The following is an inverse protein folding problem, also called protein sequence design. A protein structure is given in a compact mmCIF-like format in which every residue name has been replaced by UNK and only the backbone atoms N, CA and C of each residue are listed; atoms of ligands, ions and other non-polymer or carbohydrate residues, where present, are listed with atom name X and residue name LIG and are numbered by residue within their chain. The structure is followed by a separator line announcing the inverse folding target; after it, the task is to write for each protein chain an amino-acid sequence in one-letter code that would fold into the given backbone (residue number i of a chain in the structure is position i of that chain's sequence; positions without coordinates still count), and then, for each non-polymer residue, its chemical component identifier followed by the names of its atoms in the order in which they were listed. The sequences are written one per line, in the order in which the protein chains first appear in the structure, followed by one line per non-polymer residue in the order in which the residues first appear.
data_IF_093058189104
#
_entry.id   IF_093058189104
#
_cell.length_a   1.000
_cell.length_b   1.000
_cell.length_c   1.000
_cell.angle_alpha   90.00
_cell.angle_beta   90.00
_cell.angle_gamma   90.00
#
_symmetry.space_group_name_H-M   'P 1'
#
loop_
_entity.id
_entity.type
_entity.pdbx_description
1 polymer ?
#
# COMPACT_ATOMS: atom_id res chain seq x y z
N UNK A 1 0.65 31.54 10.88
CA UNK A 1 1.48 30.88 11.90
C UNK A 1 1.20 29.76 12.53
N UNK A 2 2.23 28.70 11.56
CA UNK A 2 1.91 27.34 11.95
C UNK A 2 1.81 26.50 13.19
N UNK A 3 0.80 26.09 13.52
CA UNK A 3 0.40 25.54 15.21
C UNK A 3 1.12 24.55 15.12
N UNK A 4 1.79 23.74 16.01
CA UNK A 4 2.18 22.36 16.38
C UNK A 4 1.42 21.75 17.18
N UNK A 5 1.26 20.08 16.83
CA UNK A 5 0.17 19.23 17.81
C UNK A 5 0.06 19.59 18.97
N UNK A 6 1.30 19.58 19.43
CA UNK A 6 1.53 19.47 21.09
C UNK A 6 0.91 21.02 21.03
N UNK A 7 0.92 22.38 20.59
CA UNK A 7 0.38 23.28 20.99
C UNK A 7 -1.03 23.37 20.84
N UNK A 8 -1.86 22.74 19.76
CA UNK A 8 -2.99 22.44 19.73
C UNK A 8 -3.59 21.36 20.70
N UNK A 9 -3.37 20.17 21.12
CA UNK A 9 -3.55 19.77 21.79
C UNK A 9 -3.55 20.42 23.56
N UNK A 10 -2.83 21.09 23.79
CA UNK A 10 -2.49 22.07 24.92
C UNK A 10 -3.43 22.75 24.70
N UNK A 11 -3.78 23.37 23.45
CA UNK A 11 -5.43 24.53 23.43
C UNK A 11 -6.93 23.83 23.69
N UNK A 12 -6.68 22.55 23.69
CA UNK A 12 -7.99 21.61 23.61
C UNK A 12 -7.94 21.17 24.99
N UNK A 13 -7.40 21.99 26.00
CA UNK A 13 -6.96 21.29 27.73
C UNK A 13 -6.39 20.09 28.01
N UNK A 14 -5.05 19.87 26.94
CA UNK A 14 -4.65 18.45 27.41
C UNK A 14 -5.20 16.89 26.84
N UNK A 15 -3.88 16.05 27.16
CA UNK A 15 -4.95 15.09 26.56
C UNK A 15 -6.22 14.39 26.89
N UNK A 16 -6.65 14.29 28.21
CA UNK A 16 -7.72 14.16 28.67
C UNK A 16 -9.19 14.76 28.08
N UNK A 17 -9.20 16.13 27.83
CA UNK A 17 -10.04 16.95 27.57
C UNK A 17 -10.47 16.47 25.39
N UNK A 18 -8.48 16.29 25.00
CA UNK A 18 -8.96 16.25 23.91
C UNK A 18 -9.47 14.22 23.17
N UNK A 19 -9.51 13.77 24.80
CA UNK A 19 -9.83 12.67 24.34
C UNK A 19 -11.09 12.35 24.45
N UNK A 20 -12.01 13.08 25.12
CA UNK A 20 -13.45 13.33 25.56
C UNK A 20 -14.25 14.01 24.33
N UNK A 21 -13.35 14.81 24.05
CA UNK A 21 -13.93 15.46 22.64
C UNK A 21 -13.86 14.40 21.39
N UNK A 22 -13.11 14.11 20.89
CA UNK A 22 -12.87 12.94 19.86
C UNK A 22 -13.27 11.59 19.88
N UNK A 23 -13.39 11.08 21.31
CA UNK A 23 -14.13 9.88 21.64
C UNK A 23 -13.55 8.64 21.51
N UNK A 24 -11.63 9.15 21.76
CA UNK A 24 -10.72 8.40 22.02
C UNK A 24 -10.15 8.14 23.66
N UNK A 25 -9.10 7.21 23.60
CA UNK A 25 -8.48 6.73 25.07
C UNK A 25 -7.24 8.59 25.14
N UNK A 26 -7.03 8.62 26.12
CA UNK A 26 -6.27 9.57 26.30
C UNK A 26 -4.56 9.16 26.21
N UNK A 27 -4.58 7.74 25.89
CA UNK A 27 -3.33 6.95 25.44
C UNK A 27 -3.08 7.32 23.73
N UNK A 28 -3.86 7.50 23.22
CA UNK A 28 -4.24 7.65 21.94
C UNK A 28 -3.58 8.99 21.97
N UNK A 29 -4.23 10.00 22.50
CA UNK A 29 -3.95 11.34 22.35
C UNK A 29 -2.16 11.84 22.53
N UNK A 30 -1.92 10.77 23.40
CA UNK A 30 -0.32 10.98 24.01
C UNK A 30 0.20 10.71 22.76
N UNK A 31 -0.05 9.90 22.08
CA UNK A 31 0.58 9.12 20.94
C UNK A 31 0.43 10.01 19.23
N UNK A 32 -0.66 10.85 19.37
CA UNK A 32 -0.70 11.65 18.49
C UNK A 32 0.18 12.80 18.78
N UNK A 33 0.42 13.34 20.07
CA UNK A 33 1.29 14.51 19.94
C UNK A 33 2.58 14.10 19.99
N UNK A 34 3.42 12.76 20.40
CA UNK A 34 4.76 12.11 20.10
C UNK A 34 4.78 11.64 18.66
N UNK A 35 3.81 11.37 18.19
CA UNK A 35 4.06 11.20 16.22
C UNK A 35 3.58 12.70 15.48
N UNK A 36 3.42 13.62 16.39
CA UNK A 36 2.98 14.90 15.10
C UNK A 36 1.71 14.95 14.56
N UNK A 37 1.28 13.96 14.53
CA UNK A 37 -0.16 13.34 13.47
C UNK A 37 -1.50 13.19 14.55
N UNK A 38 -2.85 13.76 13.73
CA UNK A 38 -3.85 13.21 14.47
C UNK A 38 -4.65 12.64 13.18
N UNK A 39 -5.27 11.69 12.91
CA UNK A 39 -5.67 10.74 12.32
C UNK A 39 -7.06 11.91 11.52
N UNK A 40 -7.36 11.68 10.28
CA UNK A 40 -8.46 12.53 9.78
C UNK A 40 -10.01 12.71 10.11
N UNK A 41 -10.52 11.48 10.70
CA UNK A 41 -11.74 11.11 10.85
C UNK A 41 -11.82 11.81 12.19
N UNK A 42 -11.19 12.75 13.29
CA UNK A 42 -11.25 13.49 14.35
C UNK A 42 -10.94 14.76 13.98
N UNK A 43 -10.37 15.12 13.12
CA UNK A 43 -10.63 16.77 12.45
C UNK A 43 -12.20 17.63 12.92
N UNK A 44 -13.12 17.20 12.21
CA UNK A 44 -14.62 17.22 12.50
C UNK A 44 -14.94 17.88 13.89
N UNK A 45 -14.51 17.33 14.75
CA UNK A 45 -14.53 17.19 16.14
C UNK A 45 -13.67 18.51 16.81
N UNK A 46 -12.39 18.11 16.48
CA UNK A 46 -11.07 19.28 16.99
C UNK A 46 -11.60 20.72 16.02
N UNK A 47 -11.87 20.62 15.03
CA UNK A 47 -12.45 21.77 13.95
C UNK A 47 -13.47 22.48 14.57
N UNK A 48 -14.40 22.11 15.02
CA UNK A 48 -15.68 22.69 16.05
C UNK A 48 -15.26 23.45 16.90
N UNK A 49 -14.10 22.62 18.37
CA UNK A 49 -14.09 23.03 18.94
C UNK A 49 -12.77 24.25 19.37
N UNK A 50 -11.73 24.12 18.15
CA UNK A 50 -10.88 24.81 18.25
C UNK A 50 -10.98 26.01 17.04
N UNK A 51 -11.45 26.00 16.00
CA UNK A 51 -11.85 26.92 14.91
C UNK A 51 -10.61 27.06 13.92
N UNK A 52 -9.90 25.86 14.49
CA UNK A 52 -8.39 25.63 13.49
C UNK A 52 -8.85 24.60 12.24
N UNK A 53 -8.28 24.94 11.01
CA UNK A 53 -8.18 23.47 9.91
C UNK A 53 -7.70 22.79 9.64
N UNK A 54 -7.43 22.12 8.97
CA UNK A 54 -6.63 20.92 8.53
C UNK A 54 -4.95 22.11 7.72
N UNK A 55 -5.29 22.70 7.46
CA UNK A 55 -4.68 23.68 6.73
C UNK A 55 -3.68 24.75 7.24
N UNK A 56 -4.19 24.85 8.79
CA UNK A 56 -3.52 25.58 9.55
C UNK A 56 -2.17 25.11 9.91
N UNK A 57 -2.02 24.10 10.17
CA UNK A 57 -1.04 22.88 10.64
C UNK A 57 0.23 23.10 9.76
N UNK A 58 1.36 22.98 10.67
CA UNK A 58 2.77 22.83 9.78
C UNK A 58 2.33 21.52 8.87
N UNK A 59 2.63 21.71 7.22
CA UNK A 59 2.36 20.56 6.51
C UNK A 59 3.82 19.36 6.57
N UNK A 60 4.45 19.46 8.36
CA UNK A 60 5.85 18.17 8.43
C UNK A 60 4.58 17.43 9.30
N UNK A 61 3.39 17.50 9.35
CA UNK A 61 2.47 16.81 10.54
C UNK A 61 1.95 15.45 9.62
N UNK A 62 1.82 15.60 8.64
CA UNK A 62 1.28 14.73 7.74
C UNK A 62 2.30 13.10 7.39
N UNK A 63 3.04 12.72 8.60
CA UNK A 63 4.09 11.53 8.64
C UNK A 63 3.63 10.84 10.10
N UNK A 64 3.15 9.82 9.88
CA UNK A 64 2.75 8.83 9.08
C UNK A 64 1.89 7.53 9.43
N UNK A 65 1.08 7.66 8.57
CA UNK A 65 -0.33 6.68 8.59
C UNK A 65 0.27 5.33 8.10
N UNK A 66 1.65 5.21 7.72
CA UNK A 66 2.73 3.92 7.40
C UNK A 66 2.89 3.15 8.75
N UNK A 67 2.21 1.84 8.37
CA UNK A 67 2.48 0.65 9.43
C UNK A 67 4.15 0.81 9.77
N UNK A 68 4.88 0.49 10.71
CA UNK A 68 5.91 -0.40 10.93
C UNK A 68 6.33 -1.29 10.04
N UNK A 69 7.65 -1.12 9.27
CA UNK A 69 8.06 -2.14 8.54
C UNK A 69 7.28 -2.30 6.99
N UNK A 70 6.17 -1.89 6.72
CA UNK A 70 5.74 -1.29 5.49
C UNK A 70 6.89 -0.32 4.82
N UNK A 71 7.17 -1.01 3.67
CA UNK A 71 8.38 -0.87 2.28
C UNK A 71 7.42 -0.21 0.93
N UNK A 72 5.96 -1.09 0.95
CA UNK A 72 5.01 -0.75 0.01
C UNK A 72 3.60 0.13 0.28
N UNK A 73 2.96 0.65 -0.70
CA UNK A 73 1.47 0.97 -0.99
C UNK A 73 0.90 0.58 -2.47
N UNK A 74 0.10 -0.08 -1.46
CA UNK A 74 -1.46 0.08 -2.61
C UNK A 74 -1.96 0.66 -2.69
N UNK A 75 -2.45 2.16 -3.71
CA UNK A 75 -3.49 3.24 -3.26
C UNK A 75 -4.34 3.17 -4.51
N UNK A 76 -5.53 2.65 -3.62
CA UNK A 76 -6.58 2.65 -4.78
C UNK A 76 -7.23 4.27 -5.01
N UNK A 77 -8.24 4.31 -5.90
CA UNK A 77 -8.88 5.48 -6.66
C UNK A 77 -9.98 5.97 -5.49
N UNK A 78 -10.27 5.13 -4.21
CA UNK A 78 -11.37 5.45 -2.98
C UNK A 78 -10.77 6.30 -2.26
N UNK A 79 -9.05 6.13 -2.17
CA UNK A 79 -7.92 6.46 -1.12
C UNK A 79 -7.79 5.52 -0.26
N UNK A 80 -7.92 4.47 -0.25
CA UNK A 80 -7.72 3.07 0.47
C UNK A 80 -6.28 2.71 0.34
N UNK A 81 -5.96 2.86 1.30
CA UNK A 81 -3.94 2.00 1.21
C UNK A 81 -4.07 1.04 1.93
N UNK A 82 -3.37 0.14 1.38
CA UNK A 82 -2.56 -1.05 1.39
C UNK A 82 -1.36 -1.33 1.52
N UNK A 83 -0.87 -1.74 2.76
CA UNK A 83 0.27 -1.49 3.62
C UNK A 83 0.66 -2.60 3.28
N UNK A 84 2.12 -2.76 3.02
CA UNK A 84 3.28 -3.86 2.54
C UNK A 84 4.44 -4.24 2.31
N UNK A 85 5.29 -4.80 1.96
CA UNK A 85 6.38 -5.22 1.73
C UNK A 85 6.81 -5.11 0.34
N UNK A 86 7.32 -4.17 -0.23
CA UNK A 86 7.76 -4.15 -2.05
C UNK A 86 8.71 -5.20 -1.87
N UNK A 87 8.37 -5.54 -3.34
CA UNK A 87 9.25 -6.78 -4.01
C UNK A 87 9.42 -6.09 -5.43
N UNK A 88 10.70 -6.79 -6.26
CA UNK A 88 10.74 -6.23 -7.62
C UNK A 88 11.72 -5.06 -7.71
N UNK A 89 10.88 -4.33 -9.12
CA UNK A 89 11.61 -2.75 -9.41
C UNK A 89 11.09 -2.19 -8.32
N UNK A 90 12.13 -0.90 -7.96
CA UNK A 90 12.11 0.21 -7.02
C UNK A 90 11.32 0.94 -8.18
N UNK A 91 9.99 2.00 -7.56
CA UNK A 91 9.47 2.93 -8.26
C UNK A 91 8.00 2.78 -7.94
N UNK A 92 7.01 3.93 -8.49
CA UNK A 92 5.59 4.16 -8.55
C UNK A 92 4.97 3.14 -10.43
N UNK A 93 3.97 2.88 -9.63
CA UNK A 93 3.10 2.03 -11.40
C UNK A 93 2.53 3.51 -11.83
N UNK A 94 2.51 3.20 -13.40
CA UNK A 94 1.38 4.51 -13.79
C UNK A 94 -0.12 3.94 -13.13
N UNK A 95 -0.97 4.43 -12.97
CA UNK A 95 -1.97 4.09 -12.78
C UNK A 95 -2.97 3.19 -13.86
N UNK A 96 -3.56 2.22 -13.06
CA UNK A 96 -3.78 1.02 -13.35
C UNK A 96 -5.19 0.09 -12.76
N UNK A 97 -5.85 -0.56 -13.34
CA UNK A 97 -7.16 -1.49 -12.84
C UNK A 97 -6.45 -2.74 -12.24
N UNK A 98 -6.59 -2.90 -11.04
CA UNK A 98 -6.75 -3.80 -10.17
C UNK A 98 -7.49 -5.07 -10.34
N UNK A 99 -7.08 -6.06 -10.92
CA UNK A 99 -7.91 -7.62 -11.37
C UNK A 99 -7.06 -8.36 -10.14
N UNK A 100 -8.10 -9.46 -10.04
CA UNK A 100 -7.83 -10.89 -9.31
C UNK A 100 -7.69 -11.91 -9.98
N UNK A 101 -6.62 -12.81 -9.87
CA UNK A 101 -6.74 -14.46 -10.75
C UNK A 101 -6.91 -15.43 -9.47
N UNK A 102 -7.43 -16.27 -9.55
CA UNK A 102 -7.37 -17.27 -8.96
C UNK A 102 -6.98 -18.81 -9.04
N UNK A 103 -6.09 -18.54 -9.94
CA UNK A 103 -5.03 -19.69 -10.81
C UNK A 103 -3.60 -19.90 -9.45
N UNK A 104 -3.84 -21.15 -9.33
CA UNK A 104 -2.99 -21.76 -7.92
C UNK A 104 -1.36 -21.74 -8.57
N UNK A 105 -0.94 -21.66 -9.75
CA UNK A 105 -0.07 -21.97 -10.49
C UNK A 105 0.22 -21.05 -11.42
N UNK A 106 1.39 -20.80 -12.58
CA UNK A 106 0.93 -20.31 -13.91
C UNK A 106 1.18 -18.74 -13.70
N UNK A 107 1.77 -18.34 -12.86
CA UNK A 107 1.79 -17.14 -12.43
C UNK A 107 2.91 -16.42 -13.62
N UNK A 108 3.74 -16.92 -14.03
CA UNK A 108 5.35 -16.35 -14.60
C UNK A 108 4.05 -16.52 -16.23
N UNK A 109 3.46 -17.22 -16.99
CA UNK A 109 2.57 -17.10 -17.88
C UNK A 109 1.31 -16.10 -17.60
N UNK A 110 0.98 -15.97 -16.50
CA UNK A 110 0.00 -15.00 -16.37
C UNK A 110 0.29 -13.29 -16.33
N UNK A 111 1.19 -13.08 -16.16
CA UNK A 111 2.26 -12.14 -15.84
C UNK A 111 2.43 -11.58 -17.43
N UNK A 112 2.89 -12.81 -18.61
CA UNK A 112 3.47 -12.04 -19.26
C UNK A 112 1.96 -12.38 -20.76
N UNK A 113 1.07 -12.73 -20.03
CA UNK A 113 -0.07 -12.88 -20.77
C UNK A 113 -0.30 -11.23 -21.55
N UNK A 114 -0.74 -10.85 -22.59
CA UNK A 114 -0.60 -9.85 -22.98
C UNK A 114 -2.33 -9.11 -22.39
N UNK A 115 -3.33 -9.86 -22.19
CA UNK A 115 -4.43 -9.92 -21.62
C UNK A 115 -4.82 -8.74 -20.52
N UNK A 116 -3.51 -9.24 -19.88
CA UNK A 116 -2.90 -8.09 -18.52
C UNK A 116 -2.25 -6.96 -18.36
N UNK A 117 -2.42 -6.42 -19.69
CA UNK A 117 -2.05 -4.98 -20.34
C UNK A 117 -2.53 -3.96 -19.88
N UNK A 118 -2.13 -2.92 -18.44
CA UNK A 118 -2.30 -2.21 -17.63
C UNK A 118 -3.36 -2.33 -16.58
N UNK A 119 -3.20 -3.70 -15.76
CA UNK A 119 -3.35 -3.99 -15.02
C UNK A 119 -2.50 -4.78 -13.86
N UNK A 120 -2.63 -4.46 -12.36
CA UNK A 120 -1.88 -4.75 -11.44
C UNK A 120 -2.40 -5.99 -10.92
N UNK A 121 -2.01 -7.38 -10.84
CA UNK A 121 -2.53 -8.74 -10.69
C UNK A 121 -2.62 -8.83 -9.39
N UNK A 122 -3.72 -9.11 -8.65
CA UNK A 122 -4.08 -9.60 -7.36
C UNK A 122 -3.72 -11.39 -7.81
N UNK A 123 -2.66 -11.99 -6.80
CA UNK A 123 -2.99 -13.38 -6.53
C UNK A 123 -3.61 -13.70 -5.76
N UNK A 124 -5.02 -14.62 -5.40
CA UNK A 124 -5.59 -15.51 -4.14
C UNK A 124 -4.77 -16.41 -4.12
N UNK A 125 -4.19 -16.97 -4.03
CA UNK A 125 -3.07 -18.12 -4.03
C UNK A 125 -1.91 -17.31 -3.38
N UNK A 126 -1.93 -17.74 -1.92
CA UNK A 126 -0.88 -17.20 -1.04
C UNK A 126 0.34 -17.10 -1.27
N UNK A 127 0.92 -18.59 -1.72
CA UNK A 127 2.16 -18.39 -2.08
C UNK A 127 2.90 -18.37 -3.40
N UNK A 128 2.43 -17.45 -4.01
CA UNK A 128 3.59 -17.32 -5.60
C UNK A 128 4.89 -16.61 -5.74
N UNK A 129 5.40 -17.42 -6.46
CA UNK A 129 7.35 -17.22 -6.64
C UNK A 129 7.67 -18.37 -6.20
N UNK A 130 6.81 -19.55 -5.38
CA UNK A 130 7.24 -21.08 -5.20
C UNK A 130 8.29 -22.04 -5.89
N UNK A 131 8.02 -21.53 -7.68
CA UNK A 131 8.88 -21.99 -8.62
C UNK A 131 9.97 -21.68 -9.23
N UNK A 132 10.14 -20.18 -8.68
CA UNK A 132 11.13 -19.01 -9.49
C UNK A 132 10.72 -18.15 -10.54
N UNK A 133 11.78 -18.18 -11.90
CA UNK A 133 10.72 -17.78 -12.81
C UNK A 133 12.02 -18.34 -13.68
N UNK A 134 11.87 -18.84 -15.18
CA UNK A 134 13.18 -19.40 -16.35
C UNK A 134 12.50 -18.67 -17.11
N UNK A 135 12.67 -18.81 -18.89
CA UNK A 135 12.42 -18.44 -20.02
C UNK A 135 11.52 -19.28 -21.13
N UNK A 136 11.09 -20.38 -20.32
CA UNK A 136 10.14 -21.79 -21.14
C UNK A 136 8.79 -21.57 -20.67
N UNK A 137 8.44 -20.36 -19.31
CA UNK A 137 7.53 -20.33 -18.94
C UNK A 137 6.38 -18.95 -19.86
N UNK A 138 7.32 -17.89 -20.38
CA UNK A 138 6.77 -16.92 -21.03
C UNK A 138 5.94 -17.10 -22.00
N UNK A 139 5.23 -16.16 -21.75
CA UNK A 139 3.78 -16.58 -23.02
C UNK A 139 4.01 -15.62 -23.89
N UNK A 140 4.91 -14.60 -23.55
CA UNK A 140 5.19 -13.21 -24.75
C UNK A 140 6.78 -12.81 -24.01
N UNK A 141 7.37 -11.99 -24.91
CA UNK A 141 8.59 -11.89 -24.83
C UNK A 141 8.84 -10.44 -23.37
N UNK A 142 8.14 -9.99 -22.75
CA UNK A 142 7.57 -8.98 -21.74
C UNK A 142 6.73 -9.53 -20.87
N UNK A 143 6.68 -8.79 -19.67
CA UNK A 143 6.05 -8.35 -18.27
C UNK A 143 4.69 -7.69 -19.29
N UNK A 144 3.28 -7.77 -19.18
CA UNK A 144 2.11 -7.14 -19.81
C UNK A 144 1.55 -6.61 -18.21
N UNK A 145 1.86 -6.80 -17.45
CA UNK A 145 0.82 -6.36 -16.07
C UNK A 145 1.84 -5.08 -15.59
N UNK A 146 1.37 -4.64 -14.93
CA UNK A 146 1.53 -3.09 -14.10
C UNK A 146 2.46 -3.39 -12.42
N UNK A 147 1.88 -4.47 -12.07
CA UNK A 147 2.19 -4.94 -10.99
C UNK A 147 1.75 -5.94 -9.99
N UNK A 148 1.85 -6.58 -9.18
CA UNK A 148 1.70 -7.63 -8.76
C UNK A 148 1.53 -7.30 -6.96
N UNK A 149 -0.06 -8.25 -6.81
CA UNK A 149 -0.31 -7.80 -5.49
C UNK A 149 -0.35 -9.67 -4.74
N UNK A 150 0.38 -10.00 -3.63
CA UNK A 150 0.68 -11.17 -3.04
C UNK A 150 0.17 -10.96 -1.67
N UNK A 151 -0.21 -12.35 -0.77
CA UNK A 151 -0.66 -12.27 0.46
C UNK A 151 0.80 -12.69 1.53
N UNK A 152 1.51 -13.60 1.20
CA UNK A 152 2.59 -14.02 1.42
C UNK A 152 3.91 -13.28 1.36
N UNK A 153 5.05 -13.48 1.61
CA UNK A 153 6.20 -13.45 1.28
C UNK A 153 6.85 -14.00 0.31
N UNK A 154 7.75 -13.82 -0.90
CA UNK A 154 8.06 -14.46 -1.49
C UNK A 154 9.46 -15.49 -0.98
N UNK A 155 9.48 -16.72 -0.93
CA UNK A 155 10.07 -17.76 -0.29
C UNK A 155 11.05 -17.75 -2.06
N UNK A 156 12.24 -18.96 -1.25
CA UNK A 156 13.27 -18.71 -1.94
C UNK A 156 12.42 -20.09 -3.41
N UNK A 157 12.68 -20.02 -4.69
CA UNK A 157 12.58 -21.44 -5.00
C UNK A 157 13.09 -22.45 -4.97
N UNK A 158 12.36 -23.48 -5.61
CA UNK A 158 12.22 -24.76 -5.24
C UNK A 158 11.90 -25.67 -6.45
N UNK A 159 12.39 -25.51 -7.38
CA UNK A 159 11.86 -26.04 -9.08
C UNK A 159 13.18 -26.27 -9.66
N UNK A 160 13.25 -27.50 -10.13
CA UNK A 160 14.81 -27.54 -11.50
C UNK A 160 14.56 -27.12 -12.12
N UNK A 161 13.70 -26.63 -12.92
CA UNK A 161 13.99 -25.05 -14.11
C UNK A 161 13.71 -24.03 -13.47
N UNK A 162 13.51 -23.71 -12.31
CA UNK A 162 14.11 -22.31 -11.47
C UNK A 162 15.38 -21.48 -12.29
N UNK A 163 15.72 -20.42 -12.83
CA UNK A 163 16.79 -20.16 -13.27
C UNK A 163 16.96 -18.73 -12.60
N UNK A 164 15.99 -18.23 -11.82
CA UNK A 164 16.09 -16.99 -10.53
C UNK A 164 14.59 -17.14 -10.17
N UNK A 165 14.89 -16.19 -8.47
CA UNK A 165 13.78 -15.99 -8.17
C UNK A 165 12.93 -15.10 -8.62
N UNK A 166 11.60 -15.00 -8.10
CA UNK A 166 10.49 -14.20 -8.61
C UNK A 166 10.83 -12.47 -8.42
N UNK A 167 11.58 -12.32 -7.30
CA UNK A 167 11.90 -11.07 -6.91
C UNK A 167 12.66 -10.07 -8.49
N UNK A 168 13.84 -11.41 -7.47
CA UNK A 168 15.32 -10.44 -8.89
C UNK A 168 14.65 -10.83 -10.59
N UNK A 169 13.86 -11.46 -10.72
CA UNK A 169 13.06 -11.21 -12.20
C UNK A 169 12.56 -10.18 -12.72
N UNK A 170 11.32 -10.03 -11.48
CA UNK A 170 10.66 -8.67 -11.77
C UNK A 170 11.46 -7.29 -11.28
N UNK A 171 12.35 -7.58 -10.61
CA UNK A 171 13.52 -6.35 -10.55
C UNK A 171 13.92 -6.23 -12.03
N UNK A 172 14.55 -7.26 -13.01
CA UNK A 172 14.65 -7.10 -14.05
C UNK A 172 13.82 -6.73 -15.09
N UNK A 173 12.19 -6.80 -14.98
CA UNK A 173 11.53 -6.68 -16.00
C UNK A 173 11.44 -5.19 -15.58
N UNK A 174 11.83 -4.76 -14.53
CA UNK A 174 10.83 -3.11 -14.17
C UNK A 174 9.93 -3.28 -13.32
N UNK A 175 9.46 -4.08 -13.11
CA UNK A 175 7.75 -4.23 -12.83
C UNK A 175 7.78 -4.49 -11.03
N UNK A 176 7.17 -3.77 -10.30
CA UNK A 176 6.98 -3.34 -8.82
C UNK A 176 5.96 -4.89 -8.43
N UNK A 177 6.13 -5.23 -6.66
CA UNK A 177 5.19 -5.79 -6.44
C UNK A 177 4.89 -5.54 -4.66
N UNK A 178 4.00 -5.78 -4.40
CA UNK A 178 3.78 -5.75 -2.67
C UNK A 178 3.33 -7.04 -2.54
N UNK A 179 3.99 -7.77 -1.12
CA UNK A 179 3.59 -8.63 -0.03
C UNK A 179 3.06 -8.22 1.10
N UNK A 180 2.39 -9.67 1.98
CA UNK A 180 1.38 -8.91 2.97
C UNK A 180 0.17 -8.55 3.14
N UNK A 181 -0.58 -8.15 2.02
CA UNK A 181 -1.74 -8.07 1.53
C UNK A 181 -2.65 -8.73 1.89
N UNK A 182 -4.15 -8.78 2.37
CA UNK A 182 -4.98 -9.05 2.63
C UNK A 182 -5.47 -8.86 1.22
N UNK A 183 -5.37 -9.91 0.38
CA UNK A 183 -5.54 -10.66 -1.20
C UNK A 183 -7.38 -11.05 -1.09
N UNK A 184 -7.73 -11.60 -0.72
CA UNK A 184 -9.02 -12.06 -0.25
C UNK A 184 -9.76 -10.61 0.14
N UNK A 185 -9.60 -10.25 1.19
CA UNK A 185 -10.40 -8.83 1.16
C UNK A 185 -10.25 -7.99 0.06
N UNK A 186 -9.09 -7.78 -0.68
CA UNK A 186 -9.29 -7.16 -1.84
C UNK A 186 -9.86 -7.90 -3.12
N UNK A 187 -10.24 -9.25 -3.10
CA UNK A 187 -10.84 -10.37 -3.59
C UNK A 187 -12.23 -9.56 -3.99
N UNK A 188 -13.01 -9.69 -3.02
CA UNK A 188 -14.56 -9.56 -2.29
C UNK A 188 -14.50 -8.44 -2.56
N UNK A 189 -13.28 -6.93 -2.07
CA UNK A 189 -13.93 -5.80 -2.70
C UNK A 189 -14.17 -5.83 -4.57
N UNK A 190 -13.13 -6.13 -5.03
CA UNK A 190 -12.98 -5.93 -6.49
C UNK A 190 -14.18 -6.96 -7.32
N UNK A 191 -14.87 -8.29 -6.59
CA UNK A 191 -16.11 -8.64 -6.67
C UNK A 191 -17.46 -7.88 -6.61
N UNK A 192 -17.35 -7.67 -5.56
CA UNK A 192 -18.67 -6.65 -4.75
C UNK A 192 -19.24 -5.55 -5.14
N UNK A 193 -17.78 -4.61 -5.56
CA UNK A 193 -17.68 -2.86 -6.05
C UNK A 193 -17.03 -2.79 -7.50
N UNK A 194 -16.55 -3.82 -8.15
CA UNK A 194 -16.02 -3.71 -9.69
C UNK A 194 -14.46 -3.58 -9.59
N UNK A 195 -13.58 -3.65 -10.56
CA UNK A 195 -12.52 -3.40 -10.23
C UNK A 195 -11.78 -2.33 -10.06
N UNK A 196 -10.98 -1.57 -9.12
CA UNK A 196 -11.11 0.01 -9.39
C UNK A 196 -9.49 0.06 -10.01
N UNK A 197 -9.12 1.52 -9.98
CA UNK A 197 -8.09 1.78 -10.54
C UNK A 197 -6.90 2.21 -9.15
N UNK A 198 -5.56 1.79 -9.68
CA UNK A 198 -4.81 1.48 -7.84
C UNK A 198 -3.68 2.35 -8.85
N UNK A 199 -2.37 2.36 -7.83
CA UNK A 199 -1.06 3.03 -7.85
C UNK A 199 -0.27 2.49 -7.15
N UNK A 200 0.61 1.04 -7.28
CA UNK A 200 1.67 0.52 -6.64
C UNK A 200 2.63 1.41 -6.12
N UNK A 201 2.98 1.61 -5.27
CA UNK A 201 4.20 2.70 -4.76
C UNK A 201 4.95 1.84 -3.77
N UNK A 202 6.25 1.95 -4.33
CA UNK A 202 7.65 1.22 -3.73
C UNK A 202 8.78 1.65 -3.87
N UNK A 203 8.91 2.79 -2.62
CA UNK A 203 9.78 3.91 -3.26
C UNK A 203 11.28 3.47 -2.50
N UNK A 204 12.70 3.56 -3.11
CA UNK A 204 13.85 3.77 -2.67
C UNK A 204 14.20 4.12 -1.71
N UNK A 205 13.69 5.28 -1.25
CA UNK A 205 13.73 5.74 0.25
C UNK A 205 12.86 5.66 1.50
N UNK A 206 11.89 4.64 0.67
CA UNK A 206 11.25 4.56 1.96
C UNK A 206 9.98 5.39 2.20
N UNK A 207 9.99 6.77 1.92
CA UNK A 207 9.35 7.76 1.80
C UNK A 207 7.97 7.55 1.09
N UNK A 208 6.46 7.83 1.47
CA UNK A 208 5.43 7.78 1.11
C UNK A 208 4.70 8.94 0.41
N UNK A 209 4.42 9.48 -0.78
CA UNK A 209 3.55 10.71 -0.60
C UNK A 209 1.91 10.31 -1.12
N UNK A 210 1.26 9.87 -0.05
CA UNK A 210 0.01 9.16 -0.52
C UNK A 210 -0.70 10.57 -1.25
N UNK A 211 -0.57 11.47 -0.82
CA UNK A 211 -1.63 12.68 -1.57
C UNK A 211 -1.08 13.02 -2.95
N UNK A 212 0.41 12.29 -3.38
CA UNK A 212 0.17 12.80 -5.08
C UNK A 212 0.06 11.53 -5.90
N UNK A 213 -0.66 10.48 -4.86
CA UNK A 213 -0.88 8.45 -5.35
C UNK A 213 -2.31 8.87 -6.17
#
# INVERSE_FOLDING_TARGET
MSISIADLIDRLGGADAAATLTGVSPDAIRKWRSSGAIPSRHWPAISAATGLSMDDLPRAALESDTPPGATAALVLADGSVFWGRGFGARGTSAPAELCFNTGMTGYQETLTDPSYAGQIITFTFPHIGNVGANEEDMEAAQIFARGLVLKEDITAPSNYRATSDLASWLQRMGISGISGVDTRALTLRIRDLGAPNAVLSYPADGKFDIAAL
#
